data_IF_572490473795
#
_entry.id   IF_572490473795
#
_cell.length_a   1.000
_cell.length_b   1.000
_cell.length_c   1.000
_cell.angle_alpha   90.00
_cell.angle_beta   90.00
_cell.angle_gamma   90.00
#
_symmetry.space_group_name_H-M   'P 1'
#
loop_
_entity.id
_entity.type
_entity.pdbx_description
1 polymer ?
#
# COMPACT_ATOMS: atom_id res chain seq x y z
N UNK A 1 5.79 4.66 -7.31
CA UNK A 1 4.19 4.69 -7.70
C UNK A 1 3.69 4.46 -6.68
N UNK A 2 2.80 5.51 -5.72
CA UNK A 2 1.27 5.50 -4.73
C UNK A 2 0.24 5.52 -5.06
N UNK A 3 -0.74 4.63 -4.25
CA UNK A 3 -2.16 4.59 -4.61
C UNK A 3 -2.47 5.54 -3.99
N UNK A 4 -2.20 5.68 -2.79
CA UNK A 4 -3.25 6.85 -1.97
C UNK A 4 -3.03 8.59 -2.52
N UNK A 5 -1.69 8.49 -3.11
CA UNK A 5 -1.54 9.57 -3.65
C UNK A 5 -2.48 9.95 -5.12
N UNK A 6 -2.63 8.82 -6.00
CA UNK A 6 -3.53 8.95 -6.90
C UNK A 6 -5.04 9.16 -6.46
N UNK A 7 -5.88 8.31 -5.48
CA UNK A 7 -6.67 8.54 -4.28
C UNK A 7 -6.63 10.11 -4.21
N UNK A 8 -5.70 10.54 -3.56
CA UNK A 8 -5.53 11.53 -3.12
C UNK A 8 -6.41 13.36 -4.57
N UNK A 9 -5.44 12.86 -5.42
CA UNK A 9 -5.43 13.80 -6.22
C UNK A 9 -6.72 13.59 -7.02
N UNK A 10 -7.57 12.37 -7.22
CA UNK A 10 -8.52 12.07 -7.94
C UNK A 10 -10.05 12.13 -6.90
N UNK A 11 -9.57 12.82 -5.92
CA UNK A 11 -10.71 13.08 -4.61
C UNK A 11 -10.95 14.95 -4.55
N UNK A 12 -9.88 15.06 -5.71
CA UNK A 12 -9.64 17.03 -5.26
C UNK A 12 -8.83 17.06 -4.39
N UNK A 13 -8.14 16.64 -3.75
CA UNK A 13 -7.10 16.93 -2.36
C UNK A 13 -7.99 16.88 -1.18
N UNK A 14 -8.71 15.64 -1.41
CA UNK A 14 -9.67 15.51 0.19
C UNK A 14 -9.45 14.23 0.71
N UNK A 15 -9.67 13.57 2.00
CA UNK A 15 -9.32 12.37 2.59
C UNK A 15 -10.55 11.74 2.40
N UNK A 16 -9.99 10.40 1.94
CA UNK A 16 -11.02 9.12 1.67
C UNK A 16 -11.05 8.99 2.43
N UNK A 17 -10.75 8.47 3.59
CA UNK A 17 -11.16 8.24 4.44
C UNK A 17 -12.33 8.75 5.80
N UNK A 18 -12.46 9.88 5.28
CA UNK A 18 -13.46 10.99 5.74
C UNK A 18 -14.39 11.55 4.55
N UNK A 19 -14.47 10.66 3.51
CA UNK A 19 -15.11 11.57 1.97
C UNK A 19 -15.93 10.20 1.50
N UNK A 20 -15.31 9.20 1.64
CA UNK A 20 -15.95 7.66 0.89
C UNK A 20 -16.40 6.85 2.33
N UNK A 21 -17.52 6.20 1.98
CA UNK A 21 -17.60 4.89 2.65
C UNK A 21 -17.17 3.74 2.15
N UNK A 22 -16.64 2.45 2.68
CA UNK A 22 -15.14 1.70 3.11
C UNK A 22 -15.76 1.32 1.41
N UNK A 23 -16.71 0.21 1.27
CA UNK A 23 -16.92 -0.08 -0.24
C UNK A 23 -16.69 1.11 -1.12
N UNK A 24 -16.79 2.14 -1.24
CA UNK A 24 -16.59 2.47 -2.38
C UNK A 24 -15.29 3.33 -2.68
N UNK A 25 -14.60 2.76 -1.34
CA UNK A 25 -12.80 3.35 -1.24
C UNK A 25 -12.24 2.25 -1.96
N UNK A 26 -12.47 0.92 -1.41
CA UNK A 26 -11.89 -0.18 -1.71
C UNK A 26 -12.36 -0.10 -3.57
N UNK A 27 -13.57 -0.08 -4.30
CA UNK A 27 -13.78 0.14 -5.19
C UNK A 27 -12.85 1.24 -6.38
N UNK A 28 -12.95 2.44 -5.55
CA UNK A 28 -11.61 3.05 -6.07
C UNK A 28 -10.33 2.69 -6.33
N UNK A 29 -9.89 2.20 -5.02
CA UNK A 29 -8.05 1.93 -4.78
C UNK A 29 -8.24 0.12 -6.06
N UNK A 30 -9.00 -0.53 -6.27
CA UNK A 30 -9.14 -1.41 -7.26
C UNK A 30 -8.91 -1.13 -8.93
N UNK A 31 -9.47 0.17 -9.16
CA UNK A 31 -9.49 0.88 -10.27
C UNK A 31 -8.29 2.11 -10.73
N UNK A 32 -7.70 2.21 -9.53
CA UNK A 32 -6.65 2.84 -9.44
C UNK A 32 -5.62 1.99 -9.93
N UNK A 33 -5.51 0.92 -8.89
CA UNK A 33 -4.65 -0.50 -8.91
C UNK A 33 -4.57 -1.13 -10.05
N UNK A 34 -5.50 -0.94 -10.93
CA UNK A 34 -5.56 -1.78 -12.53
C UNK A 34 -4.79 -1.07 -13.40
N UNK A 35 -5.44 0.45 -13.03
CA UNK A 35 -4.70 1.52 -14.14
C UNK A 35 -3.06 1.51 -14.02
N UNK A 36 -2.41 1.45 -12.51
CA UNK A 36 -1.17 1.84 -12.09
C UNK A 36 -0.28 0.27 -12.21
N UNK A 37 -1.26 -0.93 -12.60
CA UNK A 37 -0.92 -1.94 -12.94
C UNK A 37 -0.20 -2.00 -14.79
N UNK A 38 -0.98 -1.44 -15.63
CA UNK A 38 -0.61 -1.23 -16.60
C UNK A 38 0.82 0.00 -16.57
N UNK A 39 0.35 1.07 -15.82
CA UNK A 39 1.96 2.14 -16.29
C UNK A 39 3.06 1.23 -15.45
N UNK A 40 2.87 0.35 -14.47
CA UNK A 40 4.57 -0.75 -13.69
C UNK A 40 4.64 -1.67 -15.25
N UNK A 41 3.80 -1.78 -16.25
CA UNK A 41 4.36 -2.73 -16.88
C UNK A 41 4.97 -2.00 -18.15
N UNK A 42 4.25 -0.58 -18.65
CA UNK A 42 4.91 0.24 -19.19
C UNK A 42 6.50 0.60 -19.02
N UNK A 43 6.40 1.02 -17.41
CA UNK A 43 7.61 1.38 -17.08
C UNK A 43 9.04 0.38 -17.06
N UNK A 44 8.30 -1.22 -16.32
CA UNK A 44 9.48 -2.31 -16.93
C UNK A 44 10.04 -2.82 -18.43
N UNK A 45 8.80 -2.24 -18.77
CA UNK A 45 9.06 -2.51 -21.00
C UNK A 45 10.48 -1.41 -21.03
N UNK A 46 10.17 0.16 -20.51
CA UNK A 46 11.34 1.19 -20.69
C UNK A 46 12.35 1.14 -19.77
N UNK A 47 12.55 -0.28 -18.94
CA UNK A 47 13.84 -0.41 -18.40
C UNK A 47 14.06 0.51 -17.55
N UNK A 48 13.06 1.14 -16.64
CA UNK A 48 13.03 1.58 -15.29
C UNK A 48 12.88 1.13 -13.78
N UNK A 49 13.15 1.20 -12.77
CA UNK A 49 12.98 0.75 -11.59
C UNK A 49 12.47 1.47 -10.69
N UNK A 50 11.15 0.66 -10.46
CA UNK A 50 10.12 1.35 -10.01
C UNK A 50 9.73 0.70 -8.64
N UNK A 51 9.33 1.69 -7.85
CA UNK A 51 8.83 1.30 -6.35
C UNK A 51 7.25 1.25 -5.97
N UNK A 52 6.94 0.20 -5.91
CA UNK A 52 5.07 -0.40 -5.44
C UNK A 52 4.89 0.10 -4.50
N UNK A 53 4.07 1.41 -3.77
CA UNK A 53 4.04 1.85 -2.50
C UNK A 53 2.16 1.36 -2.59
N UNK A 54 2.05 0.15 -2.21
CA UNK A 54 0.60 -0.52 -1.55
C UNK A 54 1.27 -1.33 -0.28
N UNK A 55 -0.43 -1.51 -0.03
CA UNK A 55 -0.40 -2.32 1.24
C UNK A 55 0.14 -3.99 1.28
N UNK A 56 -0.21 -4.37 0.00
CA UNK A 56 0.03 -5.71 -0.31
C UNK A 56 0.15 -6.66 0.87
N UNK A 57 -1.05 -6.42 1.24
CA UNK A 57 -1.70 -7.47 2.83
C UNK A 57 -1.76 -8.53 2.70
N UNK A 58 -1.81 -9.20 0.98
CA UNK A 58 -2.15 -10.55 1.25
C UNK A 58 -0.78 -11.10 0.82
N UNK A 59 -0.38 -12.28 0.91
CA UNK A 59 0.53 -13.15 0.11
C UNK A 59 0.11 -13.17 -1.45
N UNK A 60 -1.18 -13.80 -1.57
CA UNK A 60 -2.10 -13.62 -2.92
C UNK A 60 -1.35 -12.49 -4.01
N UNK A 61 -1.44 -11.20 -3.21
CA UNK A 61 -1.48 -10.10 -3.93
C UNK A 61 -0.30 -9.94 -4.09
N UNK A 62 0.70 -10.10 -3.09
CA UNK A 62 2.50 -10.09 -3.52
C UNK A 62 2.73 -11.31 -4.80
N UNK A 63 2.31 -12.47 -4.54
CA UNK A 63 2.38 -13.38 -5.79
C UNK A 63 2.03 -13.39 -6.71
N UNK A 64 0.86 -12.64 -7.05
CA UNK A 64 0.50 -11.97 -7.75
C UNK A 64 1.57 -11.09 -9.12
N UNK A 65 1.83 -10.06 -8.38
CA UNK A 65 2.55 -9.11 -8.58
C UNK A 65 4.42 -9.15 -8.92
N UNK A 66 4.87 -10.64 -8.22
CA UNK A 66 5.48 -11.37 -8.48
C UNK A 66 5.58 -11.63 -9.69
N UNK A 67 4.76 -12.61 -10.01
CA UNK A 67 5.03 -13.10 -11.49
C UNK A 67 4.44 -12.51 -12.55
N UNK A 68 3.69 -11.05 -12.15
CA UNK A 68 3.66 -10.17 -13.23
C UNK A 68 4.94 -9.30 -13.23
N UNK A 69 5.62 -9.22 -12.64
CA UNK A 69 7.30 -8.88 -12.85
C UNK A 69 8.14 -9.86 -13.54
N UNK A 70 7.92 -10.96 -13.70
CA UNK A 70 8.93 -12.23 -13.82
C UNK A 70 9.04 -12.73 -15.06
N UNK A 71 7.03 -12.38 -15.31
CA UNK A 71 7.04 -12.41 -16.84
C UNK A 71 7.37 -11.38 -17.71
N UNK A 72 7.82 -10.46 -17.12
CA UNK A 72 8.51 -9.41 -18.31
C UNK A 72 9.77 -9.24 -18.34
N UNK A 73 10.50 -10.61 -17.51
CA UNK A 73 11.71 -10.61 -17.28
C UNK A 73 12.34 -9.63 -16.03
N UNK A 74 11.46 -8.90 -15.85
CA UNK A 74 12.28 -8.14 -14.34
C UNK A 74 12.76 -8.70 -13.06
N UNK A 75 13.09 -8.27 -12.63
CA UNK A 75 13.55 -8.70 -10.67
C UNK A 75 12.80 -7.86 -9.82
N UNK A 76 12.05 -8.67 -8.80
CA UNK A 76 11.72 -7.84 -7.74
C UNK A 76 12.17 -8.00 -6.56
N UNK A 77 12.11 -6.87 -6.15
CA UNK A 77 12.15 -7.03 -4.25
C UNK A 77 11.25 -7.17 -3.34
N UNK A 78 10.79 -7.87 -2.54
CA UNK A 78 10.04 -7.36 -1.77
C UNK A 78 10.68 -7.11 -0.06
N UNK A 79 10.31 -5.45 0.36
CA UNK A 79 10.71 -4.89 1.51
C UNK A 79 9.60 -4.58 2.71
N UNK A 80 9.53 -5.54 3.75
CA UNK A 80 9.02 -5.56 4.34
C UNK A 80 9.41 -4.95 5.73
N UNK A 81 8.50 -3.65 5.78
CA UNK A 81 8.53 -2.36 7.15
C UNK A 81 8.02 -2.70 8.36
N UNK A 82 8.62 -3.62 8.80
CA UNK A 82 8.07 -4.34 10.17
C UNK A 82 7.87 -3.27 11.75
N UNK A 83 6.45 -3.08 11.67
CA UNK A 83 6.22 -2.51 12.87
C UNK A 83 5.47 -3.23 14.31
N UNK A 84 5.59 -2.86 15.36
CA UNK A 84 4.49 -3.30 16.11
C UNK A 84 3.09 -2.15 16.35
N UNK A 85 2.28 -2.59 16.86
CA UNK A 85 0.96 -2.33 16.86
C UNK A 85 1.40 -0.70 17.56
N UNK A 86 1.73 -1.09 18.76
CA UNK A 86 2.30 0.34 19.85
C UNK A 86 2.51 1.81 18.92
N UNK A 87 3.90 1.10 17.90
CA UNK A 87 4.35 1.84 16.62
C UNK A 87 2.94 2.31 15.58
N UNK A 88 2.18 1.51 15.46
CA UNK A 88 1.65 1.76 14.33
C UNK A 88 0.70 2.73 14.57
N UNK A 89 -0.36 2.68 15.81
CA UNK A 89 -1.17 2.97 16.54
C UNK A 89 -0.88 4.82 16.81
N UNK A 90 0.28 4.81 17.77
CA UNK A 90 1.28 6.39 17.95
C UNK A 90 1.73 7.06 16.36
N UNK A 91 1.65 6.47 15.03
CA UNK A 91 2.05 6.72 14.35
C UNK A 91 0.30 7.47 13.19
N UNK A 92 -0.89 6.39 13.44
CA UNK A 92 -1.88 6.96 13.31
C UNK A 92 -2.07 7.97 14.08
N UNK A 93 -2.06 7.93 15.39
CA UNK A 93 -2.29 9.56 16.06
C UNK A 93 -1.79 10.61 15.42
N UNK A 94 -0.79 10.84 14.94
CA UNK A 94 0.46 11.69 14.79
C UNK A 94 -0.19 12.13 13.65
N UNK A 95 -0.62 11.31 12.35
CA UNK A 95 -1.34 11.29 11.16
C UNK A 95 -2.29 11.91 11.16
N UNK A 96 -3.22 11.53 11.78
CA UNK A 96 -4.86 12.14 12.05
C UNK A 96 -4.60 13.64 12.01
N UNK A 97 -4.10 14.34 12.00
CA UNK A 97 -3.87 15.83 12.55
C UNK A 97 -3.18 16.81 11.73
N UNK A 98 -3.10 15.57 10.43
CA UNK A 98 -2.15 16.24 9.30
C UNK A 98 -3.43 16.01 8.03
N UNK A 99 -3.28 16.67 6.76
CA UNK A 99 -3.62 17.04 5.98
C UNK A 99 -2.98 16.55 4.50
N UNK A 100 -3.07 15.26 3.99
CA UNK A 100 -2.30 14.93 2.60
C UNK A 100 -2.86 13.39 2.05
N UNK A 101 -1.82 13.26 0.59
CA UNK A 101 -2.09 12.07 0.66
C UNK A 101 -1.37 10.64 1.06
N UNK A 102 -0.94 10.98 2.09
CA UNK A 102 0.15 10.21 2.82
C UNK A 102 -0.37 10.32 4.68
N UNK A 103 -1.51 10.26 4.53
CA UNK A 103 -2.28 11.07 6.07
C UNK A 103 -3.66 10.46 5.75
N UNK A 104 -3.85 10.07 5.16
CA UNK A 104 -5.70 9.08 5.15
C UNK A 104 -6.44 8.10 6.52
N UNK A 105 -6.83 9.26 7.15
CA UNK A 105 -7.84 9.20 8.24
C UNK A 105 -8.44 7.23 8.46
N UNK A 106 -7.54 6.74 9.42
CA UNK A 106 -8.08 5.47 9.77
C UNK A 106 -8.71 5.28 11.16
N UNK A 107 -9.47 4.89 11.22
CA UNK A 107 -10.39 4.29 12.37
C UNK A 107 -9.83 3.44 13.30
N UNK A 108 -9.93 3.15 14.53
CA UNK A 108 -9.59 2.26 15.42
C UNK A 108 -10.42 0.77 14.37
N UNK A 109 -11.65 0.55 14.27
CA UNK A 109 -12.45 -0.31 13.70
C UNK A 109 -11.52 -0.82 11.92
N UNK A 110 -11.05 -0.09 11.31
CA UNK A 110 -10.47 -0.30 10.24
C UNK A 110 -9.16 -0.62 10.98
N UNK A 111 -8.43 -0.18 11.29
CA UNK A 111 -7.21 -0.25 11.97
C UNK A 111 -6.88 -2.01 12.59
N UNK A 112 -8.09 -2.02 13.22
CA UNK A 112 -8.12 -3.77 13.87
C UNK A 112 -8.58 -4.65 12.67
N UNK A 113 -9.20 -4.39 11.19
CA UNK A 113 -9.78 -5.39 10.34
C UNK A 113 -8.31 -5.56 9.32
N UNK A 114 -7.71 -4.55 9.05
CA UNK A 114 -6.38 -4.51 8.35
C UNK A 114 -5.10 -5.17 9.54
N UNK A 115 -4.86 -4.71 10.54
CA UNK A 115 -4.23 -5.81 11.61
C UNK A 115 -4.78 -7.31 11.38
N UNK A 116 -6.01 -7.83 11.56
CA UNK A 116 -6.65 -9.18 11.56
C UNK A 116 -6.21 -9.66 10.10
N UNK A 117 -6.35 -9.12 9.00
CA UNK A 117 -6.51 -9.61 7.58
C UNK A 117 -5.16 -9.37 7.18
N UNK A 118 -3.69 -9.22 8.17
CA UNK A 118 -2.54 -8.79 7.51
C UNK A 118 -1.92 -10.29 7.40
N UNK A 119 -1.65 -11.07 6.42
CA UNK A 119 -1.01 -12.28 6.05
C UNK A 119 0.72 -11.90 6.17
N UNK A 120 1.39 -11.72 7.42
CA UNK A 120 2.88 -11.02 7.17
C UNK A 120 3.72 -12.13 6.06
N UNK A 121 4.42 -11.49 5.47
CA UNK A 121 5.28 -12.18 4.48
C UNK A 121 6.35 -12.76 5.32
N UNK A 122 6.86 -14.09 5.29
CA UNK A 122 7.30 -15.22 5.55
C UNK A 122 8.13 -16.51 4.88
N UNK A 123 9.53 -16.17 4.91
CA UNK A 123 10.46 -17.18 3.47
C UNK A 123 9.44 -16.88 2.05
N UNK A 124 9.44 -15.76 1.58
CA UNK A 124 9.04 -15.14 0.40
C UNK A 124 9.95 -14.39 -0.10
N UNK A 125 11.06 -14.52 0.38
CA UNK A 125 12.47 -13.65 -0.08
C UNK A 125 11.79 -12.16 0.25
N UNK A 126 11.47 -12.17 1.43
CA UNK A 126 11.08 -10.64 1.94
C UNK A 126 12.60 -9.90 2.83
N UNK A 127 13.23 -8.82 2.29
CA UNK A 127 13.83 -7.89 3.23
C UNK A 127 13.05 -7.25 4.28
N UNK A 128 13.31 -7.82 5.74
CA UNK A 128 12.33 -7.70 6.79
C UNK A 128 13.19 -6.21 7.31
N UNK A 129 12.60 -4.83 7.39
CA UNK A 129 12.86 -3.56 7.85
C UNK A 129 12.67 -3.17 9.40
N UNK A 130 12.78 -3.73 10.57
CA UNK A 130 12.51 -3.06 11.67
C UNK A 130 12.48 -2.11 12.13
N UNK A 131 11.01 -1.08 12.80
CA UNK A 131 10.79 0.20 12.39
C UNK A 131 10.89 0.68 13.90
N UNK A 132 11.94 1.70 14.48
CA UNK A 132 12.14 1.85 15.65
C UNK A 132 11.00 2.67 16.27
N UNK A 133 10.59 2.00 17.83
CA UNK A 133 9.75 2.70 18.43
C UNK A 133 9.78 4.21 18.98
N UNK A 134 10.96 5.08 18.38
CA UNK A 134 11.58 6.34 18.65
C UNK A 134 10.31 7.04 18.27
#
# INVERSE_FOLDING_TARGET
MSIDEVVWQRLGQRDAGLVLEADAFDRLKEVIRREQRQELVELMLAGRDVVVDYSFWSRAARDDYKALIESHGCHWELVHLKADRTTLERRLEVRSGVEGANAVTVDEALFNRYLAGFEEPKGEGEQVVIQSST
#
